data_IF_145254698063
#
_entry.id   IF_145254698063
#
_cell.length_a   1.000
_cell.length_b   1.000
_cell.length_c   1.000
_cell.angle_alpha   90.00
_cell.angle_beta   90.00
_cell.angle_gamma   90.00
#
_symmetry.space_group_name_H-M   'P 1'
#
loop_
_entity.id
_entity.type
_entity.pdbx_description
1 polymer ?
#
# COMPACT_ATOMS: atom_id res chain seq x y z
N UNK A 1 18.75 24.93 -9.48
CA UNK A 1 18.07 24.11 -9.28
C UNK A 1 16.44 24.54 -8.84
N UNK A 2 16.23 25.13 -8.33
CA UNK A 2 14.89 25.76 -7.73
C UNK A 2 14.03 25.09 -6.51
N UNK A 3 12.96 25.18 -6.08
CA UNK A 3 12.84 24.92 -5.04
C UNK A 3 11.69 23.29 -5.04
N UNK A 4 12.23 22.30 -4.58
CA UNK A 4 11.84 20.90 -4.48
C UNK A 4 10.75 20.71 -3.76
N UNK A 5 9.65 20.21 -3.46
CA UNK A 5 8.81 19.59 -2.52
C UNK A 5 8.36 18.46 -2.59
N UNK A 6 8.15 18.15 -1.57
CA UNK A 6 7.90 16.47 -1.06
C UNK A 6 6.65 16.31 0.22
N UNK A 7 5.70 15.70 -0.27
CA UNK A 7 4.98 15.75 1.16
C UNK A 7 5.11 13.85 1.41
N UNK A 8 4.85 13.49 2.76
CA UNK A 8 4.75 12.48 3.58
C UNK A 8 3.36 12.29 3.43
N UNK A 9 3.13 10.70 3.29
CA UNK A 9 1.57 10.09 3.38
C UNK A 9 1.74 9.10 4.78
N UNK A 10 1.02 8.86 5.40
CA UNK A 10 0.06 8.66 6.65
C UNK A 10 -0.88 7.25 6.70
N UNK A 11 -0.66 6.19 7.55
CA UNK A 11 -1.40 4.99 7.58
C UNK A 11 -2.39 4.81 8.53
N UNK A 12 -3.48 4.28 8.32
CA UNK A 12 -4.47 3.93 9.64
C UNK A 12 -4.07 2.64 10.23
N UNK A 13 -4.35 1.46 9.26
CA UNK A 13 -3.31 0.12 9.97
C UNK A 13 -2.37 0.42 9.52
N UNK A 14 -1.31 0.32 10.78
CA UNK A 14 0.09 0.08 10.59
C UNK A 14 0.99 -0.80 11.52
N UNK A 15 1.63 -1.79 10.50
CA UNK A 15 2.20 -2.68 10.87
C UNK A 15 3.30 -2.51 12.48
N UNK A 16 3.31 -3.40 13.21
CA UNK A 16 3.80 -3.15 14.33
C UNK A 16 5.55 -2.95 14.39
N UNK A 17 6.46 -3.30 12.97
CA UNK A 17 6.99 -3.32 12.65
C UNK A 17 7.72 -1.98 11.63
N UNK A 18 6.24 -1.13 11.30
CA UNK A 18 7.07 -0.16 10.64
C UNK A 18 8.07 0.82 11.16
N UNK A 19 8.88 1.80 10.64
CA UNK A 19 9.45 2.89 11.12
C UNK A 19 8.53 3.93 11.29
N UNK A 20 9.26 4.50 12.96
CA UNK A 20 8.12 4.95 13.71
C UNK A 20 7.67 6.63 12.67
N UNK A 21 6.64 6.97 12.60
CA UNK A 21 6.13 8.01 12.71
C UNK A 21 5.67 9.12 13.55
N UNK A 22 6.55 9.99 13.81
CA UNK A 22 6.69 10.65 15.13
C UNK A 22 5.41 12.14 14.96
N UNK A 23 4.73 11.97 15.71
CA UNK A 23 3.48 12.67 16.64
C UNK A 23 3.99 13.42 17.98
N UNK A 24 3.06 14.10 17.87
CA UNK A 24 3.25 15.55 19.32
C UNK A 24 3.03 14.87 20.24
N UNK A 25 1.31 13.84 20.09
CA UNK A 25 0.69 13.20 20.95
C UNK A 25 0.07 14.54 22.01
N UNK A 26 -0.25 15.65 21.62
CA UNK A 26 -0.89 16.74 22.79
C UNK A 26 -2.23 16.65 21.96
N UNK A 27 -3.25 16.12 23.08
CA UNK A 27 -4.45 15.79 23.13
C UNK A 27 -5.32 17.14 22.49
N UNK A 28 -4.88 18.29 22.88
CA UNK A 28 -5.85 19.26 22.90
C UNK A 28 -5.30 19.78 21.14
N UNK A 29 -4.18 19.71 20.64
CA UNK A 29 -3.99 20.32 19.06
C UNK A 29 -3.54 19.10 18.26
N UNK A 30 -5.03 19.31 17.38
CA UNK A 30 -4.96 18.38 16.07
C UNK A 30 -5.59 17.10 16.97
N UNK A 31 -6.07 16.79 17.57
CA UNK A 31 -6.46 15.49 18.29
C UNK A 31 -5.80 14.28 18.80
N UNK A 32 -4.05 15.21 18.61
CA UNK A 32 -2.60 14.53 19.38
C UNK A 32 -2.06 14.06 18.14
N UNK A 33 -2.47 14.18 16.99
CA UNK A 33 -2.02 14.43 15.40
C UNK A 33 -0.72 15.42 14.77
N UNK A 34 -0.41 16.12 15.71
CA UNK A 34 0.39 17.06 15.23
C UNK A 34 1.91 16.37 15.12
N UNK A 35 2.39 17.18 13.98
CA UNK A 35 3.35 16.75 13.45
C UNK A 35 4.68 18.14 13.73
N UNK A 36 4.55 19.06 14.89
CA UNK A 36 5.27 19.91 14.86
C UNK A 36 7.09 19.30 15.03
N UNK A 37 7.03 18.68 16.04
CA UNK A 37 8.49 18.26 16.47
C UNK A 37 8.99 17.23 15.28
N UNK A 38 8.56 16.42 14.04
CA UNK A 38 8.72 16.24 13.36
C UNK A 38 9.54 17.66 12.32
N UNK A 39 8.59 18.11 11.82
CA UNK A 39 9.38 19.59 11.22
C UNK A 39 10.04 20.22 11.74
N UNK A 40 10.57 20.48 13.58
CA UNK A 40 10.87 20.72 13.72
C UNK A 40 12.13 19.99 13.84
N UNK A 41 12.63 19.04 13.84
CA UNK A 41 13.63 17.98 13.48
C UNK A 41 14.33 18.80 11.61
N UNK A 42 13.35 18.31 10.91
CA UNK A 42 13.98 18.85 9.93
C UNK A 42 14.76 20.32 9.57
N UNK A 43 13.78 21.20 10.72
CA UNK A 43 13.85 22.54 10.30
C UNK A 43 15.70 23.17 10.97
N UNK A 44 15.61 21.93 12.05
CA UNK A 44 16.69 22.61 13.15
C UNK A 44 17.73 21.61 13.38
N UNK A 45 18.16 20.46 13.20
CA UNK A 45 18.71 19.34 12.64
C UNK A 45 19.11 18.73 11.46
N UNK A 46 18.18 18.12 11.03
CA UNK A 46 18.59 17.47 9.67
C UNK A 46 19.06 18.73 8.31
N UNK A 47 18.31 20.25 8.33
CA UNK A 47 19.07 20.80 6.92
C UNK A 47 20.33 21.77 7.23
N UNK A 48 20.47 22.21 8.97
CA UNK A 48 21.73 22.84 8.85
C UNK A 48 22.95 21.30 8.96
N UNK A 49 22.85 20.17 8.92
CA UNK A 49 24.07 18.98 9.37
C UNK A 49 23.62 18.26 7.85
N UNK A 50 22.76 18.42 6.88
CA UNK A 50 22.98 18.45 5.45
C UNK A 50 23.77 19.18 4.52
N UNK A 51 23.31 20.23 4.86
CA UNK A 51 23.67 21.57 4.09
C UNK A 51 25.33 21.34 4.32
N UNK A 52 25.85 21.64 5.49
CA UNK A 52 26.72 21.36 6.27
C UNK A 52 28.00 20.05 5.38
N UNK A 53 27.26 18.90 5.03
CA UNK A 53 27.88 18.07 4.75
C UNK A 53 28.25 17.62 3.18
N UNK A 54 27.62 19.20 2.84
CA UNK A 54 27.95 19.42 0.91
C UNK A 54 27.83 18.05 0.15
N UNK A 55 26.61 17.14 0.52
CA UNK A 55 26.50 16.21 -0.55
C UNK A 55 25.66 16.79 -1.43
N UNK A 56 25.84 16.39 -2.83
CA UNK A 56 25.12 16.44 -4.13
C UNK A 56 24.01 16.06 -4.10
N UNK A 57 23.14 16.40 -4.56
CA UNK A 57 21.17 15.82 -4.50
C UNK A 57 21.31 14.78 -5.53
N UNK A 58 21.90 14.50 -6.35
CA UNK A 58 22.52 13.17 -6.73
C UNK A 58 22.80 12.35 -6.61
N UNK A 59 23.81 12.04 -4.85
CA UNK A 59 23.70 11.00 -4.11
C UNK A 59 23.13 10.80 -3.07
N UNK A 60 21.82 10.07 -3.64
CA UNK A 60 20.80 9.83 -2.90
C UNK A 60 21.03 8.84 -1.90
N UNK A 61 21.78 7.58 -2.49
CA UNK A 61 22.50 7.00 -0.60
C UNK A 61 23.32 7.74 0.01
N UNK A 62 24.13 8.48 -0.19
CA UNK A 62 24.63 9.35 0.92
C UNK A 62 24.19 10.23 1.25
N UNK A 63 23.08 11.04 1.14
CA UNK A 63 21.86 11.95 1.61
C UNK A 63 21.85 11.00 2.63
N UNK A 64 20.71 9.77 2.31
CA UNK A 64 19.85 9.05 2.90
C UNK A 64 20.74 7.79 4.22
N UNK A 65 22.05 7.56 3.70
CA UNK A 65 22.90 6.89 5.01
C UNK A 65 23.30 8.25 5.99
N UNK A 66 23.39 9.12 5.28
CA UNK A 66 23.83 10.04 6.30
C UNK A 66 22.80 10.61 7.00
N UNK A 67 21.35 10.63 6.70
CA UNK A 67 20.15 11.26 7.41
C UNK A 67 19.57 9.69 8.93
N UNK A 68 20.04 8.61 8.31
CA UNK A 68 20.41 7.21 9.16
C UNK A 68 21.14 7.51 9.84
N UNK A 69 22.56 7.94 9.62
CA UNK A 69 23.49 8.15 10.85
C UNK A 69 23.29 8.91 11.95
N UNK A 70 22.43 9.90 11.30
CA UNK A 70 22.26 11.39 12.11
C UNK A 70 20.98 11.13 12.89
N UNK A 71 20.30 10.21 12.52
CA UNK A 71 18.94 9.43 13.41
C UNK A 71 19.72 8.33 14.55
N UNK A 72 20.19 7.53 14.00
CA UNK A 72 21.79 6.80 14.93
C UNK A 72 20.10 5.70 15.08
N UNK A 73 19.61 5.77 15.32
CA UNK A 73 17.84 4.10 15.51
C UNK A 73 17.99 3.44 14.33
N UNK A 74 17.24 2.15 14.71
CA UNK A 74 16.96 1.46 14.06
C UNK A 74 15.30 1.33 12.93
N UNK A 75 14.50 1.68 13.81
CA UNK A 75 13.25 2.77 13.01
C UNK A 75 13.06 4.03 13.04
N UNK A 76 14.15 4.74 13.01
CA UNK A 76 13.93 6.29 12.58
C UNK A 76 13.17 6.80 13.78
N UNK A 77 12.92 6.74 15.07
CA UNK A 77 12.49 6.93 16.11
C UNK A 77 12.99 8.13 17.02
N UNK A 78 14.50 8.49 16.64
CA UNK A 78 14.81 10.10 16.88
C UNK A 78 14.60 11.29 16.31
N UNK A 79 14.52 10.91 15.09
CA UNK A 79 13.82 12.22 14.25
C UNK A 79 12.80 11.96 13.55
N UNK A 80 12.25 10.53 13.43
CA UNK A 80 10.57 10.35 12.71
C UNK A 80 11.08 9.94 11.38
N UNK A 81 10.44 8.88 10.96
CA UNK A 81 10.74 8.46 9.96
C UNK A 81 9.85 9.54 8.85
N UNK A 82 8.80 10.37 9.68
CA UNK A 82 8.30 10.97 8.19
C UNK A 82 8.97 12.23 8.46
N UNK A 83 10.23 12.59 8.99
CA UNK A 83 10.99 14.04 9.04
C UNK A 83 12.34 13.39 7.46
N UNK A 84 12.56 12.40 8.21
CA UNK A 84 13.75 12.42 7.64
C UNK A 84 13.24 11.26 5.70
N UNK A 85 11.90 10.84 5.82
CA UNK A 85 11.66 10.72 4.41
C UNK A 85 11.42 12.14 3.62
N UNK A 86 10.41 12.88 3.78
CA UNK A 86 10.18 14.09 3.47
C UNK A 86 11.48 14.77 2.76
N UNK A 87 12.53 14.92 3.38
CA UNK A 87 13.88 15.31 2.69
C UNK A 87 14.45 14.37 2.37
N UNK A 88 14.46 13.13 2.20
CA UNK A 88 14.88 11.87 0.86
C UNK A 88 14.35 12.37 -0.27
N UNK A 89 12.90 12.31 -0.39
CA UNK A 89 11.95 12.77 -1.68
C UNK A 89 12.45 13.83 -1.86
N UNK A 90 12.47 14.78 -1.36
CA UNK A 90 12.67 16.16 -1.77
C UNK A 90 14.29 16.00 -2.63
N UNK A 91 14.95 15.67 -2.22
CA UNK A 91 16.17 15.09 -2.51
C UNK A 91 16.17 15.18 -4.01
N UNK A 92 15.42 13.47 -3.94
CA UNK A 92 15.66 12.79 -5.46
C UNK A 92 14.61 13.73 -6.72
N UNK A 93 13.57 14.44 -5.98
CA UNK A 93 13.60 15.23 -7.04
C UNK A 93 14.36 16.37 -7.69
N UNK A 94 14.96 17.21 -6.54
CA UNK A 94 16.23 18.00 -6.99
C UNK A 94 16.82 17.36 -7.61
N UNK A 95 17.86 15.93 -7.71
CA UNK A 95 18.27 14.98 -8.00
C UNK A 95 18.11 14.86 -9.49
N UNK A 96 17.00 14.38 -9.83
CA UNK A 96 16.13 14.44 -11.04
C UNK A 96 16.23 15.86 -11.47
N UNK A 97 16.07 16.76 -11.78
CA UNK A 97 16.43 18.10 -11.90
C UNK A 97 17.97 18.81 -12.26
N UNK A 98 18.70 18.19 -11.44
CA UNK A 98 19.99 18.52 -11.67
C UNK A 98 20.40 17.60 -12.85
N UNK A 99 20.00 16.21 -13.19
CA UNK A 99 20.45 15.75 -14.24
C UNK A 99 19.48 16.14 -15.14
N UNK A 100 18.60 17.13 -15.45
CA UNK A 100 17.66 17.30 -16.55
C UNK A 100 16.96 16.29 -17.09
N UNK A 101 16.34 15.61 -16.28
CA UNK A 101 15.47 14.16 -16.75
C UNK A 101 14.38 14.13 -15.95
N UNK A 102 13.32 13.61 -15.91
CA UNK A 102 11.95 13.11 -15.87
C UNK A 102 12.50 12.23 -13.97
N UNK A 103 11.35 12.58 -13.08
CA UNK A 103 11.79 11.83 -11.74
C UNK A 103 11.91 10.25 -12.23
N UNK A 104 11.37 9.52 -13.04
CA UNK A 104 10.65 8.09 -13.03
C UNK A 104 11.76 8.04 -14.05
N UNK A 105 12.78 8.72 -14.55
CA UNK A 105 13.44 8.15 -15.13
C UNK A 105 15.22 8.44 -14.53
N UNK A 106 15.16 9.04 -13.39
CA UNK A 106 16.38 9.24 -12.40
C UNK A 106 16.16 8.12 -11.22
N UNK A 107 14.92 7.92 -10.95
CA UNK A 107 14.72 6.17 -10.17
C UNK A 107 14.80 5.22 -10.33
N UNK A 108 14.71 5.68 -12.28
CA UNK A 108 15.29 4.28 -12.70
C UNK A 108 17.02 4.19 -12.91
N UNK A 109 17.27 4.74 -12.55
CA UNK A 109 18.87 5.29 -12.61
C UNK A 109 19.05 4.71 -11.18
N UNK A 110 18.67 5.06 -10.36
CA UNK A 110 19.00 4.81 -8.95
C UNK A 110 18.82 3.22 -8.79
N UNK A 111 18.10 2.87 -9.26
CA UNK A 111 17.16 1.32 -9.32
C UNK A 111 18.27 0.41 -10.04
N UNK A 112 19.14 0.94 -11.08
CA UNK A 112 19.52 -0.02 -12.21
C UNK A 112 18.77 -0.04 -13.43
N UNK A 113 17.46 0.45 -13.53
CA UNK A 113 17.08 0.04 -14.66
C UNK A 113 17.13 0.56 -15.90
N UNK A 114 17.21 -0.17 -17.03
CA UNK A 114 17.35 0.54 -18.27
C UNK A 114 16.16 0.59 -18.68
N UNK A 115 14.89 -0.21 -19.34
CA UNK A 115 13.64 -0.23 -19.66
C UNK A 115 12.85 0.29 -18.27
N UNK A 116 11.72 0.67 -18.91
CA UNK A 116 10.68 1.04 -17.84
C UNK A 116 9.12 0.53 -18.17
N UNK A 117 8.31 0.13 -17.17
CA UNK A 117 7.18 -0.25 -17.90
C UNK A 117 5.90 0.71 -17.10
N UNK A 118 4.91 0.38 -17.91
CA UNK A 118 3.58 0.37 -17.62
C UNK A 118 3.17 0.24 -16.36
N UNK A 119 2.58 0.47 -15.01
CA UNK A 119 1.78 -0.52 -14.25
C UNK A 119 -0.07 -1.00 -14.62
N UNK A 120 0.00 -2.07 -14.18
CA UNK A 120 -1.59 -2.35 -13.90
C UNK A 120 -1.71 -1.48 -12.61
N UNK A 121 -3.27 -0.67 -12.53
CA UNK A 121 -3.42 -0.01 -11.60
C UNK A 121 -4.55 -1.02 -10.78
N UNK A 122 -4.29 -0.91 -9.64
CA UNK A 122 -4.90 -1.98 -8.68
C UNK A 122 -6.22 -1.08 -7.98
N UNK A 123 -7.31 -0.74 -8.61
CA UNK A 123 -8.07 0.16 -8.31
C UNK A 123 -8.85 0.13 -6.54
N UNK A 124 -9.05 0.11 -5.74
CA UNK A 124 -9.82 -0.05 -4.62
C UNK A 124 -11.26 -0.12 -4.69
N UNK A 125 -12.04 -0.21 -5.03
CA UNK A 125 -13.33 -0.15 -5.31
C UNK A 125 -14.79 -0.14 -4.42
N UNK A 126 -14.37 -1.30 -3.24
CA UNK A 126 -14.89 -1.34 -2.03
C UNK A 126 -14.08 -1.19 -1.05
N UNK A 127 -14.36 -0.48 0.16
CA UNK A 127 -13.94 -0.61 1.08
C UNK A 127 -14.78 -1.22 2.28
N UNK A 128 -13.80 -2.06 3.38
CA UNK A 128 -14.49 -2.54 4.37
C UNK A 128 -13.49 -2.57 5.13
N UNK A 129 -13.09 -3.22 6.34
CA UNK A 129 -11.80 -3.41 7.43
C UNK A 129 -12.16 -2.10 8.29
N UNK A 130 -10.82 -1.60 8.56
CA UNK A 130 -10.83 -0.54 9.19
C UNK A 130 -10.80 1.01 8.53
N UNK A 131 -11.26 0.69 7.00
CA UNK A 131 -11.23 1.86 5.80
C UNK A 131 -12.60 2.10 6.14
N UNK A 132 -13.56 2.08 6.58
CA UNK A 132 -15.30 1.49 6.64
C UNK A 132 -15.73 1.30 7.72
N UNK A 133 -16.82 2.54 7.42
CA UNK A 133 -17.95 2.00 9.00
C UNK A 133 -19.03 0.79 8.36
N UNK A 134 -18.84 -0.35 8.06
CA UNK A 134 -19.90 -1.14 7.58
C UNK A 134 -19.52 -2.39 8.44
N UNK A 135 -20.14 -3.71 7.67
CA UNK A 135 -19.55 -4.67 8.68
C UNK A 135 -18.70 -5.94 8.08
N UNK A 136 -17.99 -5.45 6.76
CA UNK A 136 -17.26 -6.08 6.44
C UNK A 136 -15.81 -6.42 6.55
N UNK A 137 -15.35 -7.28 6.98
CA UNK A 137 -14.02 -7.29 7.80
C UNK A 137 -12.33 -7.10 6.95
N UNK A 138 -13.05 -7.98 5.53
CA UNK A 138 -12.08 -7.44 4.40
C UNK A 138 -11.38 -6.32 4.18
N UNK A 139 -10.57 -5.47 4.07
CA UNK A 139 -10.10 -3.72 4.06
C UNK A 139 -10.72 -3.58 2.43
N UNK A 140 -9.97 -4.52 1.71
CA UNK A 140 -9.77 -3.79 0.18
C UNK A 140 -10.40 -4.14 -0.99
N UNK A 141 -11.24 -4.57 -1.72
CA UNK A 141 -11.62 -4.90 -3.37
C UNK A 141 -11.00 -3.84 -4.36
N UNK A 142 -10.51 -4.73 -4.77
CA UNK A 142 -9.61 -3.76 -6.29
C UNK A 142 -9.86 -5.00 -7.40
N UNK A 143 -10.32 -3.96 -8.52
CA UNK A 143 -9.85 -4.71 -9.61
C UNK A 143 -8.74 -4.05 -10.63
N UNK A 144 -7.97 -4.70 -11.36
CA UNK A 144 -6.97 -4.91 -11.80
C UNK A 144 -7.72 -5.27 -13.43
N UNK A 145 -7.92 -3.95 -14.44
CA UNK A 145 -7.44 -4.22 -15.71
C UNK A 145 -6.65 -4.65 -16.54
N UNK A 146 -6.38 -5.79 -16.19
CA UNK A 146 -4.83 -6.92 -16.62
C UNK A 146 -5.02 -7.03 -18.52
N UNK A 147 -6.35 -6.96 -19.04
CA UNK A 147 -6.73 -6.83 -19.92
C UNK A 147 -6.47 -5.99 -21.36
N UNK A 148 -6.09 -4.69 -20.71
CA UNK A 148 -5.95 -3.06 -21.01
C UNK A 148 -4.37 -3.29 -21.67
N UNK A 149 -4.87 -2.57 -22.94
CA UNK A 149 -3.58 -2.39 -24.16
C UNK A 149 -2.81 -1.07 -23.64
N UNK A 150 -2.73 -0.35 -23.26
CA UNK A 150 -2.50 0.26 -22.30
C UNK A 150 -2.77 1.06 -21.17
N UNK A 151 -2.21 1.73 -20.35
CA UNK A 151 -2.48 2.51 -19.23
C UNK A 151 -3.39 3.15 -18.93
N UNK A 152 -3.94 4.09 -20.03
CA UNK A 152 -4.95 5.27 -20.36
C UNK A 152 -6.22 4.16 -20.85
N UNK A 153 -5.92 2.67 -21.50
CA UNK A 153 -7.27 2.11 -21.55
C UNK A 153 -7.62 1.75 -20.11
N UNK A 154 -6.62 1.46 -19.21
CA UNK A 154 -6.64 0.59 -18.49
C UNK A 154 -7.71 1.51 -16.63
N UNK A 155 -6.92 2.44 -17.09
CA UNK A 155 -8.05 4.12 -16.27
C UNK A 155 -9.14 4.24 -16.67
N UNK A 156 -9.43 4.08 -17.98
CA UNK A 156 -11.13 4.02 -18.94
C UNK A 156 -11.65 3.04 -18.38
N UNK A 157 -11.26 1.29 -17.90
CA UNK A 157 -11.69 0.46 -17.59
C UNK A 157 -12.37 0.52 -16.22
N UNK A 158 -10.93 1.00 -15.36
CA UNK A 158 -11.71 1.24 -13.42
C UNK A 158 -12.12 1.89 -13.47
N UNK A 159 -12.05 3.48 -14.20
CA UNK A 159 -13.80 4.53 -13.85
C UNK A 159 -14.69 4.30 -14.50
N UNK A 160 -14.86 3.52 -15.69
CA UNK A 160 -16.01 2.52 -15.80
C UNK A 160 -16.58 1.60 -15.23
N UNK A 161 -15.57 0.58 -15.04
CA UNK A 161 -16.58 -0.56 -13.84
C UNK A 161 -16.77 0.02 -12.11
N UNK A 162 -16.20 1.28 -11.86
CA UNK A 162 -16.39 2.17 -10.94
C UNK A 162 -17.58 2.86 -10.81
N UNK A 163 -18.14 3.47 -11.73
CA UNK A 163 -19.32 4.03 -11.96
C UNK A 163 -20.71 3.33 -12.32
N UNK A 164 -20.21 1.95 -12.15
CA UNK A 164 -21.30 1.08 -13.11
C UNK A 164 -21.94 0.53 -11.66
N UNK A 165 -20.29 0.03 -10.80
CA UNK A 165 -20.85 -0.38 -9.44
C UNK A 165 -21.22 0.80 -8.37
N UNK A 166 -21.43 2.35 -8.60
CA UNK A 166 -21.68 3.32 -8.09
C UNK A 166 -23.07 3.32 -8.22
N UNK A 167 -23.74 2.87 -9.31
CA UNK A 167 -25.06 2.60 -9.31
C UNK A 167 -25.74 1.52 -9.05
N UNK A 168 -24.92 -0.08 -9.37
CA UNK A 168 -25.31 -1.11 -8.54
C UNK A 168 -25.96 -1.05 -7.53
N UNK A 169 -24.83 -0.49 -6.09
CA UNK A 169 -24.46 -0.24 -4.97
C UNK A 169 -26.32 0.97 -4.80
N UNK A 170 -26.06 2.10 -5.19
CA UNK A 170 -27.06 2.60 -5.08
C UNK A 170 -28.51 2.35 -5.16
N UNK A 171 -28.99 1.07 -6.31
CA UNK A 171 -30.31 0.99 -6.51
C UNK A 171 -30.30 -0.73 -5.47
N UNK A 172 -29.22 -1.10 -4.89
CA UNK A 172 -29.51 -2.44 -4.00
C UNK A 172 -29.77 -1.76 -3.12
N UNK A 173 -29.04 -0.62 -2.37
CA UNK A 173 -28.90 -0.80 -0.11
C UNK A 173 -28.93 0.95 -0.65
N UNK A 174 -29.65 1.77 -1.41
CA UNK A 174 -29.95 2.91 -1.78
C UNK A 174 -28.94 3.67 -1.83
N UNK A 175 -29.02 5.38 -1.55
CA UNK A 175 -28.02 6.74 -1.94
C UNK A 175 -27.11 6.22 -0.83
N UNK A 176 -27.47 6.08 0.39
CA UNK A 176 -26.26 6.74 1.53
C UNK A 176 -25.44 5.85 1.37
N UNK A 177 -25.43 4.28 0.84
CA UNK A 177 -24.41 3.19 0.59
C UNK A 177 -23.77 3.93 -0.43
N UNK A 178 -23.79 4.85 -1.08
CA UNK A 178 -22.62 5.54 -2.17
C UNK A 178 -21.82 6.42 -2.28
N UNK A 179 -21.27 6.28 -0.85
CA UNK A 179 -20.37 7.37 -0.06
C UNK A 179 -19.04 6.58 0.20
N UNK A 180 -17.87 6.85 -0.19
CA UNK A 180 -16.55 6.74 -0.13
C UNK A 180 -15.94 6.45 1.22
N UNK A 181 -15.16 5.51 1.35
CA UNK A 181 -14.20 5.77 1.95
C UNK A 181 -13.18 6.24 2.08
N UNK A 182 -12.04 6.28 2.82
CA UNK A 182 -10.55 6.96 3.05
C UNK A 182 -9.49 6.81 1.35
N UNK A 183 -9.64 6.00 0.95
CA UNK A 183 -9.06 5.49 -0.15
C UNK A 183 -10.37 5.72 -2.08
N UNK A 184 -11.32 6.31 -1.23
CA UNK A 184 -12.45 6.49 -2.31
C UNK A 184 -13.34 5.22 -3.28
N UNK A 185 -13.11 4.06 -2.76
CA UNK A 185 -13.65 2.53 -3.01
C UNK A 185 -15.72 3.16 -1.99
N UNK A 186 -15.84 2.41 -2.65
CA UNK A 186 -17.24 2.52 -1.68
C UNK A 186 -17.76 1.41 -0.58
N UNK A 187 -18.19 2.31 0.87
CA UNK A 187 -18.57 2.03 1.80
C UNK A 187 -19.87 1.12 2.05
N UNK A 188 -20.67 0.14 1.11
CA UNK A 188 -21.59 -0.38 1.19
C UNK A 188 -21.79 -1.42 2.80
N UNK A 189 -23.25 -1.29 3.15
CA UNK A 189 -23.47 -1.48 4.59
C UNK A 189 -23.54 -3.48 4.25
N UNK A 190 -22.39 -4.18 4.26
CA UNK A 190 -22.71 -5.44 4.19
C UNK A 190 -21.51 -6.04 5.32
N UNK A 191 -21.97 -7.52 5.33
CA UNK A 191 -21.04 -8.34 6.34
C UNK A 191 -20.82 -9.40 5.56
N UNK A 192 -20.92 -9.91 4.16
CA UNK A 192 -20.21 -10.84 3.79
C UNK A 192 -19.54 -10.25 2.63
N UNK A 193 -18.11 -10.85 2.78
CA UNK A 193 -16.97 -10.60 2.01
C UNK A 193 -17.10 -10.92 0.70
N UNK A 194 -17.89 -12.51 0.57
CA UNK A 194 -18.56 -12.85 -0.78
C UNK A 194 -19.39 -11.91 -1.38
N UNK A 195 -19.98 -10.97 -1.17
CA UNK A 195 -21.24 -10.31 -1.54
C UNK A 195 -20.50 -9.26 -2.00
N UNK A 196 -19.30 -8.54 -1.49
CA UNK A 196 -18.61 -7.61 -2.21
C UNK A 196 -17.71 -8.07 -3.32
N UNK A 197 -17.72 -9.53 -3.62
CA UNK A 197 -17.07 -10.13 -4.97
C UNK A 197 -18.11 -10.14 -6.01
N UNK A 198 -19.37 -10.64 -5.92
CA UNK A 198 -20.79 -10.43 -6.90
C UNK A 198 -20.93 -9.07 -6.76
N UNK A 199 -20.76 -8.00 -6.12
CA UNK A 199 -21.15 -6.78 -6.79
C UNK A 199 -19.98 -6.52 -7.81
N UNK A 200 -18.60 -6.87 -7.78
CA UNK A 200 -17.79 -6.28 -8.09
C UNK A 200 -17.80 -7.03 -9.50
N UNK A 201 -18.15 -8.19 -9.66
CA UNK A 201 -18.48 -8.59 -10.84
C UNK A 201 -19.71 -8.48 -12.03
N UNK A 202 -20.72 -8.27 -10.92
CA UNK A 202 -22.25 -7.24 -11.52
C UNK A 202 -21.47 -6.26 -12.26
N UNK A 203 -20.64 -5.32 -11.91
CA UNK A 203 -20.14 -3.94 -12.02
C UNK A 203 -19.50 -4.45 -13.29
N UNK A 204 -18.48 -5.32 -13.30
CA UNK A 204 -17.30 -5.52 -14.42
C UNK A 204 -18.39 -6.11 -15.68
N UNK A 205 -19.14 -7.13 -15.62
CA UNK A 205 -20.19 -7.39 -16.00
C UNK A 205 -21.22 -5.90 -17.24
N UNK A 206 -21.49 -5.13 -16.41
CA UNK A 206 -22.89 -3.99 -16.78
C UNK A 206 -21.52 -3.13 -17.65
N UNK A 207 -20.39 -3.39 -17.37
CA UNK A 207 -19.39 -2.35 -17.71
C UNK A 207 -18.57 -2.92 -19.28
N UNK A 208 -19.07 -4.20 -19.53
CA UNK A 208 -18.47 -5.01 -20.86
C UNK A 208 -17.56 -5.15 -20.88
N UNK A 209 -16.53 -5.21 -19.24
CA UNK A 209 -14.82 -6.06 -19.38
C UNK A 209 -14.53 -7.09 -18.43
N UNK A 210 -15.91 -8.49 -18.73
CA UNK A 210 -15.53 -9.89 -18.48
C UNK A 210 -14.42 -10.14 -19.36
N UNK A 211 -13.45 -10.79 -18.53
CA UNK A 211 -12.29 -11.98 -19.02
C UNK A 211 -11.31 -10.25 -19.58
N UNK A 212 -10.97 -8.77 -19.09
CA UNK A 212 -10.52 -7.82 -19.25
C UNK A 212 -10.23 -7.32 -17.64
N UNK A 213 -10.79 -7.74 -16.70
CA UNK A 213 -10.71 -7.22 -15.42
C UNK A 213 -10.08 -8.28 -14.19
N UNK A 214 -9.43 -8.53 -13.62
CA UNK A 214 -9.17 -9.26 -12.93
C UNK A 214 -9.11 -8.63 -11.17
N UNK A 215 -9.20 -9.23 -10.20
CA UNK A 215 -9.37 -8.99 -8.66
C UNK A 215 -8.15 -8.87 -8.00
N UNK A 216 -8.29 -8.00 -7.36
CA UNK A 216 -7.24 -8.31 -5.77
C UNK A 216 -7.81 -8.07 -4.56
N UNK A 217 -7.30 -8.48 -3.87
CA UNK A 217 -7.83 -8.11 -2.29
C UNK A 217 -7.09 -7.86 -1.23
N UNK A 218 -6.81 -6.94 -0.25
CA UNK A 218 -6.44 -6.47 0.52
C UNK A 218 -7.16 -6.98 1.83
N UNK A 219 -6.75 -8.34 2.62
CA UNK A 219 -7.71 -8.48 3.65
C UNK A 219 -7.44 -7.58 5.05
N UNK A 220 -5.73 -7.42 5.24
CA UNK A 220 -5.76 -6.47 6.03
C UNK A 220 -6.20 -7.82 7.64
N UNK A 221 -5.48 -8.96 7.33
CA UNK A 221 -5.96 -9.74 8.40
C UNK A 221 -5.41 -9.85 10.10
N UNK A 222 -4.39 -9.13 10.06
CA UNK A 222 -3.84 -8.16 11.66
C UNK A 222 -4.86 -7.34 12.30
N UNK A 223 -5.88 -6.73 11.82
CA UNK A 223 -6.68 -5.81 12.15
C UNK A 223 -7.96 -7.14 12.67
N UNK A 224 -8.20 -8.14 12.62
CA UNK A 224 -8.94 -9.08 13.01
C UNK A 224 -8.42 -10.20 13.91
N UNK A 225 -6.84 -10.13 13.47
CA UNK A 225 -6.32 -11.43 14.78
C UNK A 225 -6.07 -11.54 15.54
N UNK A 226 -7.07 -12.36 16.56
CA UNK A 226 -7.22 -12.49 18.21
C UNK A 226 -6.95 -13.76 18.69
N UNK A 227 -6.66 -13.62 19.41
CA UNK A 227 -6.24 -15.04 20.70
C UNK A 227 -5.82 -15.94 19.52
N UNK A 228 -5.55 -16.19 18.18
CA UNK A 228 -4.40 -17.03 17.82
C UNK A 228 -5.41 -17.69 16.42
N UNK A 229 -6.88 -16.89 16.36
CA UNK A 229 -7.75 -17.19 15.53
C UNK A 229 -8.04 -15.44 14.63
N UNK A 230 -9.14 -15.88 13.49
CA UNK A 230 -9.30 -14.40 12.87
C UNK A 230 -11.25 -13.94 13.05
N UNK A 231 -11.17 -12.96 13.77
CA UNK A 231 -12.66 -12.66 13.64
C UNK A 231 -13.47 -11.30 12.74
N UNK A 232 -13.69 -12.53 12.01
CA UNK A 232 -14.43 -12.18 10.72
C UNK A 232 -15.73 -11.26 10.93
N UNK A 233 -16.15 -10.79 12.37
CA UNK A 233 -17.67 -9.45 12.58
C UNK A 233 -16.44 -8.95 13.52
N UNK A 234 -14.95 -8.64 13.37
CA UNK A 234 -14.27 -7.38 14.70
C UNK A 234 -14.79 -6.33 14.86
N UNK A 235 -15.52 -5.94 14.18
CA UNK A 235 -16.32 -4.44 14.14
C UNK A 235 -17.69 -4.29 14.89
N UNK A 236 -18.08 -5.98 15.46
CA UNK A 236 -19.30 -5.92 16.13
C UNK A 236 -18.61 -6.33 17.57
N UNK A 237 -19.05 -5.22 18.54
CA UNK A 237 -18.40 -5.33 20.13
C UNK A 237 -19.20 -6.79 20.70
N UNK A 238 -20.00 -7.70 20.06
CA UNK A 238 -20.39 -8.50 20.58
C UNK A 238 -20.07 -9.81 19.82
N UNK A 239 -18.98 -9.78 19.13
CA UNK A 239 -18.42 -10.55 17.82
C UNK A 239 -18.10 -11.77 19.01
N UNK A 240 -18.53 -13.21 18.34
CA UNK A 240 -18.71 -14.20 19.39
C UNK A 240 -17.38 -14.74 19.12
N UNK A 241 -16.60 -15.37 20.36
CA UNK A 241 -15.14 -16.33 19.99
C UNK A 241 -15.26 -17.43 19.28
N UNK A 242 -16.73 -18.70 19.49
CA UNK A 242 -17.00 -19.68 19.14
C UNK A 242 -17.32 -19.40 17.41
N UNK A 243 -16.97 -18.29 16.92
CA UNK A 243 -17.58 -18.03 15.20
C UNK A 243 -15.91 -17.64 14.54
N UNK A 244 -14.59 -17.38 15.56
CA UNK A 244 -13.28 -16.90 15.07
C UNK A 244 -12.81 -18.53 14.28
N UNK A 245 -12.49 -17.62 12.69
CA UNK A 245 -11.42 -18.91 12.21
C UNK A 245 -9.81 -19.25 12.39
N UNK A 246 -10.11 -20.77 12.47
CA UNK A 246 -8.59 -20.75 12.72
C UNK A 246 -7.94 -20.50 11.30
N UNK A 247 -6.62 -20.41 11.14
CA UNK A 247 -5.98 -20.39 10.28
C UNK A 247 -6.01 -20.54 8.57
N UNK A 248 -5.99 -22.47 8.79
CA UNK A 248 -6.66 -23.22 7.96
C UNK A 248 -8.03 -23.26 7.03
N UNK A 249 -8.90 -22.62 7.89
CA UNK A 249 -10.35 -22.89 7.42
C UNK A 249 -10.04 -21.18 7.21
N UNK A 250 -9.48 -20.01 7.22
CA UNK A 250 -9.52 -19.17 6.45
C UNK A 250 -8.58 -18.49 5.27
N UNK A 251 -7.68 -19.51 5.37
CA UNK A 251 -6.64 -20.02 4.32
C UNK A 251 -8.33 -20.84 3.28
N UNK A 252 -8.88 -21.75 3.65
CA UNK A 252 -10.04 -22.43 2.57
C UNK A 252 -11.05 -21.39 2.00
N UNK A 253 -11.00 -20.55 3.12
CA UNK A 253 -12.24 -19.86 2.14
C UNK A 253 -11.61 -18.74 0.95
N UNK A 254 -10.35 -19.19 1.47
CA UNK A 254 -9.61 -17.56 0.43
C UNK A 254 -9.54 -18.55 -1.27
N UNK A 255 -9.49 -19.68 -0.80
CA UNK A 255 -8.94 -20.75 -1.97
C UNK A 255 -10.61 -20.87 -2.69
N UNK A 256 -11.32 -21.21 -1.87
CA UNK A 256 -12.70 -20.71 -2.51
C UNK A 256 -13.17 -19.49 -2.91
N UNK A 257 -13.07 -18.79 -3.21
CA UNK A 257 -12.86 -17.39 -3.34
C UNK A 257 -12.32 -17.68 -5.21
N UNK A 258 -11.05 -17.82 -4.91
CA UNK A 258 -10.02 -17.64 -6.15
C UNK A 258 -10.50 -18.97 -6.94
N UNK A 259 -11.79 -19.76 -6.79
CA UNK A 259 -11.93 -20.79 -7.57
C UNK A 259 -13.18 -20.19 -8.61
N UNK A 260 -13.77 -19.02 -7.65
CA UNK A 260 -15.05 -18.41 -8.05
C UNK A 260 -15.37 -17.23 -8.82
N UNK A 261 -14.08 -16.72 -8.56
CA UNK A 261 -13.48 -15.46 -9.03
C UNK A 261 -12.54 -15.59 -9.84
N UNK A 262 -12.24 -14.29 -10.59
CA UNK A 262 -11.14 -14.04 -11.32
C UNK A 262 -10.03 -13.35 -10.36
N UNK A 263 -10.29 -13.65 -9.00
CA UNK A 263 -8.57 -13.62 -8.29
C UNK A 263 -7.48 -13.77 -8.56
N UNK A 264 -6.54 -12.39 -9.03
CA UNK A 264 -5.05 -12.36 -9.35
C UNK A 264 -3.93 -12.06 -7.80
N UNK A 265 -4.72 -11.92 -6.77
CA UNK A 265 -3.89 -11.26 -5.81
C UNK A 265 -4.30 -11.14 -4.57
N UNK A 266 -3.96 -11.59 -3.42
CA UNK A 266 -4.10 -11.68 -2.02
C UNK A 266 -3.03 -10.14 -1.15
N UNK A 267 -3.56 -10.19 -0.60
CA UNK A 267 -2.38 -9.25 0.32
C UNK A 267 -2.96 -9.44 1.88
N UNK A 268 -1.83 -9.90 2.36
CA UNK A 268 -2.14 -9.59 3.97
C UNK A 268 -3.33 -11.03 4.54
N UNK A 269 -3.15 -11.75 3.77
CA UNK A 269 -4.36 -13.37 4.19
C UNK A 269 -4.48 -13.66 5.53
N UNK A 270 -3.39 -13.67 6.39
CA UNK A 270 -2.50 -13.82 7.98
C UNK A 270 -2.16 -12.70 8.67
N UNK A 271 -2.14 -12.65 9.54
CA UNK A 271 -1.54 -11.71 10.73
C UNK A 271 0.11 -11.52 10.43
N UNK A 272 0.32 -10.72 10.32
CA UNK A 272 2.24 -10.08 10.43
C UNK A 272 2.86 -11.02 11.12
N UNK A 273 2.69 -12.18 12.27
CA UNK A 273 3.74 -12.82 12.80
C UNK A 273 2.97 -14.07 12.55
N UNK A 274 2.05 -14.37 11.73
CA UNK A 274 1.45 -15.83 11.45
C UNK A 274 1.84 -17.04 10.55
N UNK A 275 2.92 -16.58 10.67
CA UNK A 275 4.07 -17.03 9.33
C UNK A 275 4.21 -18.77 8.38
N UNK A 276 3.45 -19.38 9.94
CA UNK A 276 3.17 -20.28 9.31
C UNK A 276 1.81 -20.74 8.59
N UNK A 277 0.71 -19.74 8.62
CA UNK A 277 -0.05 -19.99 8.07
C UNK A 277 0.09 -19.29 6.33
N UNK A 278 0.89 -18.00 6.21
CA UNK A 278 1.32 -17.44 5.29
C UNK A 278 1.86 -18.60 4.76
N UNK A 279 3.04 -19.40 4.95
CA UNK A 279 3.43 -20.49 3.98
C UNK A 279 2.69 -21.23 3.70
N UNK A 280 2.02 -21.83 4.54
CA UNK A 280 0.79 -22.89 3.74
C UNK A 280 0.11 -22.34 2.61
N UNK A 281 -0.38 -21.22 2.72
CA UNK A 281 -1.48 -20.78 2.21
C UNK A 281 -0.61 -20.44 0.46
N UNK A 282 -0.18 -19.71 0.92
CA UNK A 282 1.14 -19.82 -0.01
C UNK A 282 1.75 -20.52 -1.11
N UNK A 283 2.10 -22.02 -0.40
CA UNK A 283 2.25 -23.19 -1.21
C UNK A 283 1.28 -23.60 -1.82
N UNK A 284 -0.31 -23.55 -1.52
CA UNK A 284 -1.49 -23.81 -1.92
C UNK A 284 -1.97 -23.41 -3.16
N UNK A 285 -1.55 -22.45 -3.74
CA UNK A 285 -2.50 -21.44 -4.52
C UNK A 285 -1.04 -20.84 -5.55
N UNK A 286 -1.62 -20.40 -7.02
CA UNK A 286 -0.73 -19.65 -7.68
C UNK A 286 -0.99 -18.59 -8.02
N UNK A 287 -1.68 -17.85 -6.79
CA UNK A 287 -2.01 -16.46 -7.12
C UNK A 287 -1.24 -15.54 -6.19
N UNK A 288 -1.09 -14.35 -6.40
CA UNK A 288 0.26 -13.69 -5.93
C UNK A 288 -0.20 -13.59 -4.47
N UNK A 289 0.40 -13.90 -3.55
CA UNK A 289 0.70 -13.39 -2.06
C UNK A 289 1.15 -12.08 -1.74
N UNK A 290 0.93 -11.26 -1.17
CA UNK A 290 1.63 -10.03 -0.78
C UNK A 290 1.91 -9.70 0.00
N UNK A 291 2.87 -9.61 0.86
CA UNK A 291 3.45 -8.97 2.18
C UNK A 291 3.46 -7.90 2.39
N UNK A 292 2.54 -7.04 3.15
CA UNK A 292 2.32 -5.90 3.41
C UNK A 292 2.67 -5.49 4.46
N UNK A 293 1.63 -5.87 6.07
CA UNK A 293 2.41 -5.57 7.50
C UNK A 293 3.26 -6.86 7.75
N UNK A 294 2.95 -7.92 6.89
CA UNK A 294 3.76 -9.12 7.60
C UNK A 294 5.76 -8.77 6.76
N UNK A 295 5.76 -7.40 5.66
CA UNK A 295 7.54 -6.98 5.48
C UNK A 295 7.21 -6.08 5.63
N UNK A 296 6.84 -4.93 6.22
CA UNK A 296 6.55 -3.44 5.90
C UNK A 296 7.76 -2.75 5.29
N UNK A 297 8.03 -2.96 4.29
CA UNK A 297 9.05 -2.63 3.25
C UNK A 297 10.43 -2.93 3.90
N UNK A 298 10.16 -3.44 4.70
CA UNK A 298 12.01 -3.87 6.09
C UNK A 298 12.97 -5.50 4.89
N UNK A 299 13.84 -4.92 4.74
CA UNK A 299 14.66 -6.02 3.88
C UNK A 299 15.19 -6.96 4.92
N UNK A 300 14.72 -7.12 6.43
CA UNK A 300 15.19 -7.95 7.01
C UNK A 300 14.02 -9.00 7.32
N UNK A 301 12.58 -8.20 7.04
CA UNK A 301 11.43 -8.92 7.57
C UNK A 301 11.23 -9.86 5.84
N UNK A 302 11.52 -8.92 4.86
CA UNK A 302 11.45 -9.61 3.52
C UNK A 302 12.64 -10.72 3.49
N UNK A 303 13.56 -10.24 3.93
CA UNK A 303 14.18 -11.71 3.97
C UNK A 303 14.08 -13.21 4.64
N UNK A 304 12.92 -12.73 6.08
CA UNK A 304 12.70 -13.79 6.31
C UNK A 304 11.41 -14.38 6.05
N UNK A 305 10.84 -13.64 5.24
CA UNK A 305 9.59 -13.80 4.61
C UNK A 305 9.57 -14.46 2.92
N UNK A 306 10.82 -14.47 2.39
CA UNK A 306 11.44 -14.99 1.22
C UNK A 306 12.12 -16.65 1.89
N UNK A 307 12.96 -16.57 2.91
CA UNK A 307 13.23 -18.05 4.09
C UNK A 307 12.56 -19.00 3.72
N UNK A 308 11.27 -18.08 4.10
CA UNK A 308 10.08 -19.15 4.67
C UNK A 308 8.90 -19.11 3.67
N UNK A 309 9.19 -18.90 2.34
CA UNK A 309 8.31 -18.71 1.57
C UNK A 309 6.81 -18.52 1.60
N UNK A 310 7.22 -17.22 2.70
CA UNK A 310 5.58 -17.00 3.31
C UNK A 310 4.73 -16.25 2.17
N UNK A 311 5.02 -14.95 1.42
CA UNK A 311 4.57 -14.75 0.32
C UNK A 311 5.27 -14.83 -1.34
N UNK A 312 5.12 -13.99 -1.91
CA UNK A 312 5.95 -13.92 -3.29
C UNK A 312 5.44 -12.79 -4.10
N UNK A 313 5.23 -11.78 -3.43
CA UNK A 313 5.25 -10.02 -3.62
C UNK A 313 5.50 -9.49 -2.64
N UNK A 314 5.90 -8.34 -2.44
CA UNK A 314 6.01 -6.91 -1.93
C UNK A 314 5.02 -6.42 -1.88
N UNK A 315 4.57 -5.72 -0.60
CA UNK A 315 3.65 -4.31 -0.96
C UNK A 315 4.74 -3.19 -0.18
N UNK A 316 5.14 -2.27 -1.39
CA UNK A 316 6.37 -1.34 -1.09
C UNK A 316 5.42 0.01 -1.22
N UNK A 317 6.14 0.36 0.36
CA UNK A 317 5.57 1.91 0.81
C UNK A 317 6.35 2.47 1.11
N UNK A 318 7.04 3.39 0.67
CA UNK A 318 8.33 4.12 1.26
C UNK A 318 8.13 4.87 2.59
N UNK A 319 7.31 4.73 3.04
CA UNK A 319 6.81 5.68 4.34
C UNK A 319 7.37 4.06 5.52
N UNK A 320 6.94 3.40 5.43
CA UNK A 320 7.13 1.65 6.31
C UNK A 320 8.36 1.97 6.61
N UNK A 321 9.42 2.54 5.33
CA UNK A 321 10.77 2.36 5.91
C UNK A 321 11.48 3.89 5.84
N UNK A 322 11.09 4.64 5.27
CA UNK A 322 11.81 5.85 5.78
C UNK A 322 12.54 6.78 4.87
N UNK A 323 13.16 5.92 3.78
CA UNK A 323 13.88 6.93 3.00
C UNK A 323 13.58 5.88 1.54
N UNK A 324 14.02 6.52 0.51
CA UNK A 324 13.88 6.58 -0.93
C UNK A 324 15.18 5.27 -1.25
N UNK A 325 15.89 5.04 -0.59
CA UNK A 325 17.28 4.20 -0.75
C UNK A 325 16.93 2.93 0.42
N UNK A 326 16.47 3.11 1.26
CA UNK A 326 16.22 1.48 1.60
C UNK A 326 14.89 1.59 0.70
N UNK A 327 13.52 2.02 0.29
CA UNK A 327 12.84 1.24 -0.30
C UNK A 327 12.96 0.52 -1.57
N UNK A 328 13.99 1.59 -2.46
CA UNK A 328 14.44 0.93 -4.14
C UNK A 328 15.35 -0.50 -3.47
N UNK A 329 15.96 -0.52 -2.00
CA UNK A 329 16.64 -1.60 -1.99
C UNK A 329 16.06 -2.74 -1.13
N UNK A 330 14.80 -2.74 -1.02
CA UNK A 330 13.78 -3.74 -0.48
C UNK A 330 13.02 -4.06 -1.66
N UNK A 331 13.10 -3.35 -2.26
CA UNK A 331 12.46 -3.86 -4.13
C UNK A 331 13.57 -4.62 -4.53
N UNK A 332 15.15 -4.31 -4.64
CA UNK A 332 15.51 -5.29 -5.33
C UNK A 332 15.92 -6.47 -4.60
N UNK A 333 15.65 -6.67 -2.97
CA UNK A 333 15.61 -7.75 -2.23
C UNK A 333 14.25 -8.86 -3.03
N UNK A 334 13.51 -8.46 -2.76
CA UNK A 334 12.35 -9.09 -3.59
C UNK A 334 12.29 -9.19 -5.09
N UNK A 335 12.43 -8.71 -5.83
CA UNK A 335 12.76 -8.50 -7.56
C UNK A 335 14.26 -9.87 -7.73
N UNK A 336 15.44 -9.64 -6.85
CA UNK A 336 16.35 -10.66 -6.60
C UNK A 336 15.85 -11.99 -6.38
N UNK A 337 14.88 -12.52 -5.42
CA UNK A 337 14.22 -13.31 -5.45
C UNK A 337 12.58 -14.16 -5.80
N UNK A 338 12.57 -13.49 -7.13
CA UNK A 338 11.60 -13.67 -8.09
C UNK A 338 10.56 -13.17 -7.65
N UNK A 339 10.19 -12.30 -6.76
CA UNK A 339 9.02 -11.74 -6.29
C UNK A 339 8.75 -10.33 -7.14
N UNK A 340 7.30 -10.46 -7.01
CA UNK A 340 6.29 -8.72 -7.65
C UNK A 340 6.76 -7.78 -6.61
N UNK A 341 6.43 -6.83 -6.92
CA UNK A 341 6.51 -5.20 -5.88
C UNK A 341 5.64 -4.82 -6.83
N UNK A 342 4.20 -4.22 -5.78
CA UNK A 342 3.70 -3.35 -5.95
C UNK A 342 3.35 -2.30 -5.29
N UNK A 343 4.35 -1.23 -5.92
CA UNK A 343 4.27 0.07 -5.63
C UNK A 343 2.58 0.74 -4.98
N UNK A 344 2.65 1.11 -3.90
CA UNK A 344 1.46 1.55 -2.92
C UNK A 344 1.57 2.82 -2.27
N UNK A 345 0.40 3.77 -2.13
CA UNK A 345 -0.40 4.68 -1.55
C UNK A 345 -0.39 4.36 0.18
N UNK A 346 -0.57 5.38 0.74
CA UNK A 346 -0.95 4.91 2.28
C UNK A 346 -2.56 5.55 2.15
N UNK A 347 -3.61 5.23 3.17
CA UNK A 347 -4.86 5.62 3.04
C UNK A 347 -4.74 6.72 3.38
N UNK A 348 -4.00 7.66 4.30
CA UNK A 348 -3.69 9.18 4.42
C UNK A 348 -2.60 9.74 3.64
N UNK A 349 -3.37 9.88 1.53
CA UNK A 349 -2.53 10.59 0.89
C UNK A 349 -2.25 11.81 1.27
N UNK A 350 -1.74 12.33 0.24
CA UNK A 350 -1.35 13.80 -0.20
C UNK A 350 -0.98 14.40 -1.45
N UNK A 351 -1.11 15.36 -2.12
CA UNK A 351 -1.74 15.66 -3.70
C UNK A 351 0.06 15.55 -3.97
N UNK A 352 1.12 14.58 -3.56
CA UNK A 352 2.82 13.99 -4.04
C UNK A 352 1.96 12.89 -5.15
N UNK A 353 2.81 13.00 -6.01
CA UNK A 353 2.49 12.00 -6.96
C UNK A 353 3.79 10.89 -6.88
N UNK A 354 4.93 11.17 -6.10
CA UNK A 354 6.37 10.71 -5.89
C UNK A 354 6.03 8.91 -6.64
N UNK A 355 4.80 8.23 -5.76
CA UNK A 355 4.72 7.06 -6.32
C UNK A 355 4.13 6.65 -7.60
N UNK A 356 3.77 7.63 -8.15
CA UNK A 356 3.56 7.60 -9.75
C UNK A 356 4.63 7.26 -10.62
N UNK A 357 5.74 8.31 -10.31
CA UNK A 357 7.47 7.88 -10.70
C UNK A 357 8.14 6.79 -10.20
N UNK A 358 8.22 6.41 -8.79
CA UNK A 358 8.31 5.15 -8.58
C UNK A 358 8.36 4.11 -9.06
N UNK A 359 6.99 3.82 -9.48
CA UNK A 359 6.81 2.76 -10.14
C UNK A 359 7.09 2.44 -10.91
N UNK A 360 7.39 3.38 -12.05
CA UNK A 360 7.61 3.42 -13.57
C UNK A 360 9.30 3.05 -13.30
N UNK A 361 9.57 3.80 -12.46
CA UNK A 361 11.71 3.81 -12.46
C UNK A 361 11.76 2.64 -11.62
N UNK A 362 11.08 1.52 -10.94
CA UNK A 362 11.26 0.29 -10.01
C UNK A 362 10.93 -0.86 -11.62
N UNK A 363 9.85 -0.27 -12.44
CA UNK A 363 9.44 -0.82 -13.48
C UNK A 363 8.91 -2.37 -12.63
N UNK A 364 7.82 -2.36 -11.82
CA UNK A 364 7.35 -3.39 -11.22
C UNK A 364 6.52 -3.96 -11.62
N UNK A 365 5.75 -2.91 -12.73
CA UNK A 365 4.09 -3.57 -13.34
C UNK A 365 2.81 -3.27 -12.65
N UNK A 366 2.97 -3.08 -11.45
CA UNK A 366 1.64 -2.71 -10.32
C UNK A 366 1.70 -1.50 -9.53
N UNK A 367 0.53 -0.80 -9.31
CA UNK A 367 0.67 -0.15 -8.27
C UNK A 367 -0.28 -0.07 -7.73
N UNK A 368 -0.98 0.19 -6.27
CA UNK A 368 -2.17 0.24 -5.45
C UNK A 368 -2.12 1.92 -5.25
N UNK A 369 -3.52 2.38 -5.85
CA UNK A 369 -2.97 4.09 -5.31
C UNK A 369 -4.66 4.26 -5.02
N UNK A 370 -5.30 3.43 -4.54
CA UNK A 370 -6.76 3.71 -4.44
C UNK A 370 -7.53 3.90 -5.45
N UNK A 371 -8.90 4.33 -5.33
CA UNK A 371 -10.24 4.07 -6.33
C UNK A 371 -10.03 5.64 -7.79
N UNK A 372 -10.23 5.30 -8.68
CA UNK A 372 -10.89 6.10 -9.35
C UNK A 372 -11.51 7.37 -9.06
N UNK A 373 -11.24 7.65 -7.84
CA UNK A 373 -12.00 9.02 -6.96
C UNK A 373 -11.10 9.55 -5.84
N UNK A 374 -11.32 10.37 -6.05
CA UNK A 374 -10.21 11.50 -4.54
C UNK A 374 -9.26 12.22 -5.50
N UNK A 375 -8.47 12.88 -5.44
CA UNK A 375 -8.20 13.47 -6.17
C UNK A 375 -6.34 12.98 -5.26
N UNK A 376 -6.15 13.26 -4.14
CA UNK A 376 -4.91 12.51 -3.98
C UNK A 376 -4.85 10.88 -4.78
N UNK A 377 -5.32 10.29 -5.34
CA UNK A 377 -5.46 9.31 -6.07
C UNK A 377 -5.34 9.13 -7.38
N UNK A 378 -5.80 10.04 -7.56
CA UNK A 378 -6.02 10.20 -9.26
C UNK A 378 -4.94 10.64 -9.67
#
# INVERSE_FOLDING_TARGET
LGLFRAAVPSGASTGIHEALELRDNVAADYHGKGVLTAVKNINTIIAPELVKAGLEVTQQKEIDDFMLALDGTENKAKLGANAILGVSLAACKAGAAKKGVPLYRHLADLAGNTNIVLPTPAFNVINGGSHAGNGLAMQEFMILPTGAESFTEAMKIGSEVYHHLKKIIKNKFGLDSTSVGDEGGFAPNMQNNKDALFLIMDAIKAAGYVGKVEIGMDVAASEFYKDGAYDLDFKNPKSNPSDYLPSDKLAELYLEFTKEFPIVSIEDPFDQDDWNAWSNFTSRTPVQVVGDDLTVTNPKRIATAVERKACNCLLLKVNQIGTVTEAIDAHKVAKANGWGTMVSHRSGETEDTFIADLVIGLSTGQIKTGAPCRSERL
#
